data_IF_569833903243
#
_entry.id   IF_569833903243
#
_cell.length_a   1.000
_cell.length_b   1.000
_cell.length_c   1.000
_cell.angle_alpha   90.00
_cell.angle_beta   90.00
_cell.angle_gamma   90.00
#
_symmetry.space_group_name_H-M   'P 1'
#
loop_
_entity.id
_entity.type
_entity.pdbx_description
1 polymer ?
#
# COMPACT_ATOMS: atom_id res chain seq x y z
N UNK A 1 -8.85 -64.89 -20.83
CA UNK A 1 -9.42 -64.09 -19.77
C UNK A 1 -8.04 -62.69 -19.51
N UNK A 2 -9.43 -61.56 -19.58
CA UNK A 2 -8.74 -60.35 -20.11
C UNK A 2 -9.23 -59.86 -18.71
N UNK A 3 -8.34 -59.13 -18.07
CA UNK A 3 -8.52 -58.52 -16.66
C UNK A 3 -9.67 -57.46 -16.51
N UNK A 4 -10.91 -57.12 -15.98
CA UNK A 4 -11.43 -56.06 -15.66
C UNK A 4 -10.76 -55.44 -15.03
N UNK A 5 -10.61 -53.95 -15.83
CA UNK A 5 -9.71 -53.00 -15.27
C UNK A 5 -10.73 -51.98 -14.50
N UNK A 6 -10.34 -52.48 -13.20
CA UNK A 6 -10.56 -51.77 -12.18
C UNK A 6 -10.47 -50.74 -11.87
N UNK A 7 -11.33 -49.37 -12.14
CA UNK A 7 -10.75 -47.63 -12.20
C UNK A 7 -11.11 -47.65 -10.68
N UNK A 8 -10.11 -46.86 -10.37
CA UNK A 8 -10.51 -46.25 -9.28
C UNK A 8 -11.03 -45.37 -9.18
N UNK A 9 -12.50 -45.03 -9.21
CA UNK A 9 -13.08 -43.86 -8.90
C UNK A 9 -12.60 -42.99 -7.65
N UNK A 10 -11.56 -42.23 -8.14
CA UNK A 10 -11.13 -41.28 -6.96
C UNK A 10 -12.55 -40.17 -6.45
N UNK A 11 -13.06 -40.66 -5.64
CA UNK A 11 -14.71 -40.49 -5.27
C UNK A 11 -14.67 -39.13 -4.55
N UNK A 12 -13.89 -38.34 -4.70
CA UNK A 12 -13.40 -36.84 -4.37
C UNK A 12 -12.77 -35.80 -4.95
N UNK A 13 -13.41 -36.36 -6.43
CA UNK A 13 -12.71 -35.29 -7.63
C UNK A 13 -13.60 -33.92 -7.15
N UNK A 14 -13.33 -32.65 -6.92
CA UNK A 14 -13.54 -31.74 -6.71
C UNK A 14 -13.18 -30.83 -7.96
N UNK A 15 -14.64 -30.11 -8.70
CA UNK A 15 -14.28 -29.28 -9.93
C UNK A 15 -14.59 -27.99 -9.79
N UNK A 16 -13.48 -27.23 -9.94
CA UNK A 16 -14.02 -25.76 -9.50
C UNK A 16 -13.73 -24.90 -10.88
N UNK A 17 -14.88 -23.67 -11.17
CA UNK A 17 -14.58 -22.66 -12.02
C UNK A 17 -14.22 -21.26 -11.86
N UNK A 18 -13.69 -20.60 -12.42
CA UNK A 18 -13.89 -19.30 -12.29
C UNK A 18 -14.81 -18.41 -13.28
N UNK A 19 -16.13 -17.80 -13.16
CA UNK A 19 -16.46 -16.91 -13.85
C UNK A 19 -15.72 -15.36 -14.14
N UNK A 20 -15.56 -14.99 -14.50
CA UNK A 20 -14.93 -13.78 -14.84
C UNK A 20 -15.84 -12.70 -15.62
N UNK A 21 -15.56 -11.88 -15.64
CA UNK A 21 -16.58 -10.40 -16.30
C UNK A 21 -17.87 -10.19 -16.14
N UNK A 22 -18.39 -10.40 -14.91
CA UNK A 22 -19.34 -10.35 -14.21
C UNK A 22 -19.41 -9.22 -13.58
N UNK A 23 -20.63 -8.40 -13.74
CA UNK A 23 -21.04 -6.85 -13.14
C UNK A 23 -21.10 -7.18 -12.03
N UNK A 24 -20.60 -6.05 -11.22
CA UNK A 24 -20.37 -5.95 -9.70
C UNK A 24 -21.86 -5.68 -9.49
N UNK A 25 -22.15 -5.63 -7.47
CA UNK A 25 -23.22 -5.69 -6.89
C UNK A 25 -24.18 -6.24 -7.32
N UNK A 26 -23.81 -7.62 -8.18
CA UNK A 26 -25.35 -7.88 -9.17
C UNK A 26 -25.30 -8.80 -8.89
N UNK A 27 -26.96 -9.47 -8.66
CA UNK A 27 -27.19 -11.15 -8.46
C UNK A 27 -27.08 -11.56 -9.59
N UNK A 28 -26.58 -12.95 -9.31
CA UNK A 28 -26.66 -13.82 -10.26
C UNK A 28 -27.28 -15.12 -9.85
N UNK A 29 -28.16 -15.80 -11.13
CA UNK A 29 -28.33 -17.58 -10.83
C UNK A 29 -27.61 -18.83 -11.62
N UNK A 30 -26.74 -19.20 -10.89
CA UNK A 30 -25.99 -20.32 -11.54
C UNK A 30 -26.61 -21.28 -11.50
N UNK A 31 -26.42 -22.44 -12.20
CA UNK A 31 -26.69 -23.85 -12.54
C UNK A 31 -25.68 -24.49 -13.16
N UNK A 32 -25.55 -25.87 -12.93
CA UNK A 32 -24.67 -26.35 -13.83
C UNK A 32 -25.23 -28.12 -14.30
N UNK A 33 -25.07 -28.22 -15.04
CA UNK A 33 -25.50 -29.71 -15.71
C UNK A 33 -24.18 -30.42 -16.17
N UNK A 34 -23.96 -31.80 -16.27
CA UNK A 34 -23.39 -32.90 -17.09
C UNK A 34 -23.29 -32.61 -18.59
N UNK A 35 -22.69 -32.68 -19.50
CA UNK A 35 -22.87 -32.68 -20.80
C UNK A 35 -22.19 -34.04 -21.29
N UNK A 36 -22.65 -35.23 -22.05
CA UNK A 36 -22.11 -36.01 -22.85
C UNK A 36 -22.35 -35.82 -24.35
N UNK A 37 -21.73 -37.16 -25.27
CA UNK A 37 -22.29 -36.83 -26.68
C UNK A 37 -23.30 -37.81 -27.12
N UNK A 38 -24.54 -37.81 -26.19
CA UNK A 38 -25.56 -38.06 -26.47
C UNK A 38 -26.79 -36.67 -26.12
N UNK A 39 -26.09 -35.53 -25.45
CA UNK A 39 -26.74 -34.35 -25.06
C UNK A 39 -26.38 -33.90 -23.15
N UNK A 40 -27.27 -33.25 -23.11
CA UNK A 40 -27.00 -32.86 -21.73
C UNK A 40 -27.64 -33.38 -20.76
N UNK A 41 -27.19 -33.64 -19.56
CA UNK A 41 -27.72 -33.75 -18.35
C UNK A 41 -29.40 -32.92 -17.71
N UNK A 42 -29.76 -33.66 -16.63
CA UNK A 42 -30.40 -32.70 -15.82
C UNK A 42 -29.65 -31.09 -15.21
N UNK A 43 -30.22 -30.40 -14.87
CA UNK A 43 -29.51 -29.10 -13.99
C UNK A 43 -29.65 -29.13 -12.38
N UNK A 44 -28.59 -28.84 -11.91
CA UNK A 44 -28.98 -28.59 -10.68
C UNK A 44 -29.36 -28.11 -10.32
N UNK A 45 -29.84 -27.75 -9.16
CA UNK A 45 -31.06 -26.59 -8.35
C UNK A 45 -29.83 -25.06 -8.78
N UNK A 46 -30.43 -23.72 -8.62
CA UNK A 46 -30.29 -22.58 -8.83
C UNK A 46 -29.69 -22.29 -7.67
N UNK A 47 -28.23 -21.65 -7.74
CA UNK A 47 -27.83 -20.94 -6.63
C UNK A 47 -27.21 -19.64 -6.89
N UNK A 48 -27.88 -18.98 -6.08
CA UNK A 48 -28.28 -17.67 -6.49
C UNK A 48 -27.09 -16.44 -5.36
N UNK A 49 -25.98 -15.88 -6.23
CA UNK A 49 -25.17 -15.40 -5.69
C UNK A 49 -24.89 -13.74 -6.00
N UNK A 50 -23.88 -12.98 -4.98
CA UNK A 50 -24.17 -11.66 -5.47
C UNK A 50 -22.87 -11.20 -5.46
N UNK A 51 -22.44 -10.24 -6.77
CA UNK A 51 -21.10 -9.66 -6.90
C UNK A 51 -20.68 -9.01 -5.46
N UNK A 52 -19.53 -8.73 -5.14
CA UNK A 52 -18.85 -7.96 -4.70
C UNK A 52 -19.32 -6.55 -5.64
N UNK A 53 -18.85 -5.37 -4.62
CA UNK A 53 -18.90 -3.91 -5.63
C UNK A 53 -17.14 -4.02 -6.11
N UNK A 54 -16.97 -3.60 -6.97
CA UNK A 54 -15.42 -3.06 -7.60
C UNK A 54 -14.97 -2.11 -6.72
N UNK A 55 -13.63 -2.55 -6.63
CA UNK A 55 -11.91 -1.64 -6.35
C UNK A 55 -12.24 -0.62 -7.14
N UNK A 56 -11.71 0.26 -6.71
CA UNK A 56 -11.24 1.91 -7.72
C UNK A 56 -10.20 1.40 -7.90
N UNK A 57 -9.73 2.45 -9.19
CA UNK A 57 -8.36 2.47 -9.57
C UNK A 57 -7.64 3.61 -8.78
N UNK A 58 -6.55 3.47 -9.11
CA UNK A 58 -5.39 4.52 -8.51
C UNK A 58 -5.76 5.59 -8.39
N UNK A 59 -5.79 6.65 -7.20
CA UNK A 59 -6.24 7.91 -6.55
C UNK A 59 -4.47 8.79 -7.35
N UNK A 60 -5.15 9.95 -7.97
CA UNK A 60 -3.51 11.20 -8.04
C UNK A 60 -3.11 11.16 -6.77
N UNK A 61 -1.64 11.16 -6.67
CA UNK A 61 -1.08 11.71 -5.11
C UNK A 61 0.13 12.64 -5.45
N UNK A 62 0.14 13.52 -4.58
CA UNK A 62 1.24 14.42 -4.92
C UNK A 62 1.78 14.49 -3.51
N UNK A 63 3.56 15.06 -2.97
CA UNK A 63 3.99 15.43 -1.85
C UNK A 63 4.99 16.09 -1.90
N UNK A 64 4.85 17.00 -1.09
CA UNK A 64 5.66 18.47 -1.56
C UNK A 64 6.13 18.80 0.10
N UNK A 65 7.25 19.60 0.57
CA UNK A 65 7.49 20.11 1.36
C UNK A 65 7.10 21.52 1.72
N UNK A 66 6.29 21.99 2.96
CA UNK A 66 5.82 23.32 2.88
C UNK A 66 7.07 24.20 3.67
N UNK A 67 6.63 25.34 3.16
CA UNK A 67 7.36 26.24 3.41
C UNK A 67 8.18 26.80 5.28
N UNK A 68 6.86 25.94 6.36
CA UNK A 68 6.85 25.87 7.70
C UNK A 68 7.50 24.64 7.94
N UNK A 69 8.24 23.99 6.96
CA UNK A 69 8.66 22.22 7.68
C UNK A 69 8.42 21.06 7.45
N UNK A 70 6.82 20.63 7.16
CA UNK A 70 6.24 20.15 7.13
C UNK A 70 5.88 19.57 6.08
N UNK A 71 5.13 18.03 5.63
CA UNK A 71 5.28 17.51 4.43
C UNK A 71 3.60 17.52 4.09
N UNK A 72 3.12 17.83 2.95
CA UNK A 72 2.27 18.06 2.66
C UNK A 72 1.43 17.02 1.42
N UNK A 73 0.86 16.01 1.90
CA UNK A 73 0.22 14.83 1.03
C UNK A 73 -0.92 16.26 0.23
N UNK A 74 -1.71 15.76 -1.24
CA UNK A 74 -2.80 16.34 -1.69
C UNK A 74 -2.93 15.14 -2.54
N UNK A 75 -4.10 15.00 -2.83
CA UNK A 75 -5.08 13.71 -3.33
C UNK A 75 -6.14 13.92 -4.62
N UNK A 76 -6.40 13.11 -5.40
CA UNK A 76 -7.37 13.28 -6.27
C UNK A 76 -8.09 12.02 -6.63
N UNK A 77 -9.82 11.56 -6.27
CA UNK A 77 -10.42 10.44 -6.62
C UNK A 77 -9.77 9.82 -7.86
N UNK A 78 -9.89 8.23 -8.10
CA UNK A 78 -9.38 7.31 -9.21
C UNK A 78 -10.06 8.59 -10.85
N UNK A 79 -9.48 8.37 -11.98
CA UNK A 79 -9.70 8.61 -12.75
C UNK A 79 -11.13 7.55 -13.26
N UNK A 80 -12.41 8.44 -13.72
CA UNK A 80 -13.49 7.53 -14.18
C UNK A 80 -14.33 6.77 -12.61
N UNK A 81 -13.60 7.02 -11.28
CA UNK A 81 -14.59 7.04 -10.41
C UNK A 81 -15.74 8.20 -10.09
N UNK A 82 -17.07 8.23 -9.74
CA UNK A 82 -17.84 8.37 -9.34
C UNK A 82 -17.61 9.22 -8.02
N UNK A 83 -17.92 10.35 -7.34
CA UNK A 83 -18.66 10.52 -5.75
C UNK A 83 -18.67 9.68 -5.29
N UNK A 84 -19.70 9.20 -5.37
CA UNK A 84 -20.84 8.24 -4.76
C UNK A 84 -19.94 6.35 -4.55
N UNK A 85 -19.01 6.19 -5.61
CA UNK A 85 -18.22 4.84 -5.54
C UNK A 85 -17.03 5.47 -4.02
N UNK A 86 -16.23 6.66 -4.07
CA UNK A 86 -15.81 6.78 -2.89
C UNK A 86 -16.18 6.67 -1.54
N UNK A 87 -15.74 5.97 -0.59
CA UNK A 87 -16.36 6.04 0.40
C UNK A 87 -15.31 6.66 1.59
N UNK A 88 -14.20 6.81 0.96
CA UNK A 88 -12.59 7.82 1.63
C UNK A 88 -11.66 7.14 1.30
N UNK A 89 -10.61 7.10 2.10
CA UNK A 89 -9.14 6.74 1.63
C UNK A 89 -8.47 6.11 2.68
N UNK A 90 -7.39 5.72 2.53
CA UNK A 90 -6.39 5.57 3.14
C UNK A 90 -5.25 5.29 3.26
N UNK A 91 -4.20 6.53 3.57
CA UNK A 91 -2.82 6.55 3.30
C UNK A 91 -2.40 5.85 4.54
N UNK A 92 -0.93 5.45 4.39
CA UNK A 92 0.11 4.41 4.88
C UNK A 92 0.91 6.02 4.59
N UNK A 93 1.79 6.51 5.72
CA UNK A 93 2.71 7.24 5.78
C UNK A 93 4.01 7.16 6.88
N UNK A 94 4.85 7.31 6.69
CA UNK A 94 6.40 7.44 7.69
C UNK A 94 7.33 7.29 7.01
N UNK A 95 8.14 7.19 7.83
CA UNK A 95 10.03 7.30 7.20
C UNK A 95 10.07 5.82 6.97
N UNK A 96 10.75 5.42 5.80
CA UNK A 96 11.54 4.69 4.83
C UNK A 96 11.78 3.95 5.74
N UNK A 97 12.57 3.85 6.95
CA UNK A 97 13.71 3.08 7.69
C UNK A 97 13.22 2.93 8.80
N UNK A 98 11.60 3.58 8.79
CA UNK A 98 11.13 2.88 10.14
C UNK A 98 9.33 2.51 9.92
N UNK A 99 9.79 1.32 10.60
CA UNK A 99 8.35 0.29 10.26
C UNK A 99 7.76 -0.08 11.53
N UNK A 100 6.56 0.07 11.73
CA UNK A 100 5.53 -0.14 10.63
C UNK A 100 4.80 1.32 10.39
N UNK A 101 4.59 1.35 8.90
CA UNK A 101 4.09 2.68 8.39
C UNK A 101 2.72 3.26 9.13
N UNK A 102 2.67 4.36 9.64
CA UNK A 102 1.35 4.79 10.47
C UNK A 102 -0.22 4.71 9.41
N UNK A 103 -0.88 4.11 9.78
CA UNK A 103 -1.99 4.08 8.81
C UNK A 103 -3.14 5.07 9.69
N UNK A 104 -3.82 6.05 7.89
CA UNK A 104 -4.71 6.94 8.32
C UNK A 104 -5.84 6.65 7.22
N UNK A 105 -6.89 6.84 7.78
CA UNK A 105 -8.47 6.50 6.95
C UNK A 105 -8.83 8.22 7.19
N UNK A 106 -9.54 8.74 6.16
CA UNK A 106 -10.35 9.84 5.59
C UNK A 106 -11.39 9.23 5.38
N UNK A 107 -12.68 10.87 5.41
CA UNK A 107 -13.67 10.26 4.66
C UNK A 107 -13.54 11.00 2.61
N UNK A 108 -14.19 10.36 1.99
CA UNK A 108 -14.40 11.14 0.54
C UNK A 108 -14.29 12.60 0.61
N UNK A 109 -14.85 13.23 1.03
CA UNK A 109 -13.97 14.73 1.10
C UNK A 109 -12.90 15.33 1.78
N UNK A 110 -12.02 14.69 1.99
CA UNK A 110 -10.99 15.45 2.55
C UNK A 110 -9.84 14.60 1.28
N UNK A 111 -8.85 15.53 0.79
CA UNK A 111 -7.70 15.74 -0.48
C UNK A 111 -6.80 16.05 0.03
N UNK A 112 -6.18 15.82 1.38
CA UNK A 112 -4.68 16.61 2.00
C UNK A 112 -5.10 16.19 2.81
N UNK A 113 -3.31 15.38 3.49
CA UNK A 113 -2.90 15.51 4.84
C UNK A 113 -1.69 15.92 5.09
N UNK A 114 -1.43 17.13 6.08
CA UNK A 114 0.10 17.29 6.43
C UNK A 114 0.62 16.43 7.59
N UNK A 115 1.98 15.97 7.47
CA UNK A 115 2.64 15.50 8.56
C UNK A 115 3.71 16.71 9.01
N UNK A 116 3.54 17.19 10.28
CA UNK A 116 4.71 17.81 10.71
C UNK A 116 5.69 16.82 11.74
N UNK A 117 6.30 17.59 12.47
CA UNK A 117 7.35 16.35 13.16
C UNK A 117 8.51 15.85 12.04
N UNK A 118 8.96 16.46 11.38
CA UNK A 118 9.55 16.51 10.33
C UNK A 118 11.14 16.01 9.85
N UNK A 119 11.84 15.02 10.06
CA UNK A 119 13.55 14.79 10.39
C UNK A 119 14.05 15.43 9.09
N UNK A 120 15.04 16.64 9.25
CA UNK A 120 15.94 16.56 8.25
C UNK A 120 16.49 15.19 7.79
N UNK A 121 17.38 15.08 6.74
CA UNK A 121 17.98 13.61 6.29
C UNK A 121 17.00 12.76 6.25
N UNK A 122 15.50 12.61 6.19
CA UNK A 122 14.94 11.48 6.19
C UNK A 122 14.27 11.48 4.82
N UNK A 123 13.90 10.15 4.45
CA UNK A 123 13.21 9.72 3.46
C UNK A 123 11.65 9.31 3.78
N UNK A 124 10.80 9.77 3.46
CA UNK A 124 9.01 9.81 4.07
C UNK A 124 8.46 9.24 2.78
N UNK A 125 7.74 8.06 2.96
CA UNK A 125 6.87 7.35 1.65
C UNK A 125 5.16 7.69 2.31
N UNK A 126 4.42 7.64 1.65
CA UNK A 126 3.30 7.86 0.98
C UNK A 126 2.44 7.15 0.58
N UNK A 127 1.82 6.36 0.86
CA UNK A 127 0.79 5.27 0.01
C UNK A 127 -0.29 5.38 0.30
N UNK A 128 -1.39 5.70 -0.60
CA UNK A 128 -2.56 5.92 -0.92
C UNK A 128 -3.39 4.92 -1.78
N UNK A 129 -4.81 4.56 -1.02
CA UNK A 129 -5.82 4.17 -2.03
C UNK A 129 -6.86 4.60 -1.70
N UNK A 130 -7.74 4.32 -2.54
CA UNK A 130 -9.19 5.07 -2.49
C UNK A 130 -10.14 3.21 -2.34
N UNK A 131 -11.20 3.65 -0.89
CA UNK A 131 -11.89 2.97 -0.59
C UNK A 131 -13.09 3.15 -1.07
N UNK A 132 -13.74 1.58 -1.53
CA UNK A 132 -15.22 1.92 -2.09
C UNK A 132 -15.89 0.53 -1.60
N UNK A 133 -17.29 -0.16 -1.62
CA UNK A 133 -17.99 -1.03 -1.76
C UNK A 133 -16.97 -2.37 -1.83
N UNK A 134 -16.61 -2.54 -2.81
CA UNK A 134 -15.54 -3.74 -3.13
C UNK A 134 -14.15 -3.84 -2.45
N UNK A 135 -13.75 -2.74 -1.22
CA UNK A 135 -13.13 -2.84 -0.58
C UNK A 135 -12.23 -1.74 -1.46
N UNK A 136 -10.49 -1.88 -0.68
CA UNK A 136 -9.42 -1.06 -0.98
C UNK A 136 -8.73 -1.16 -2.46
N UNK A 137 -8.81 -0.16 -3.05
CA UNK A 137 -8.65 -0.20 -4.84
C UNK A 137 -7.10 -0.05 -4.97
N UNK A 138 -6.72 0.22 -5.78
CA UNK A 138 -5.19 0.19 -6.38
C UNK A 138 -4.40 1.19 -5.59
N UNK A 139 -3.37 1.40 -4.65
CA UNK A 139 -2.27 1.84 -4.27
C UNK A 139 -1.40 3.10 -5.11
N UNK A 140 -1.11 3.83 -4.99
CA UNK A 140 -0.12 4.87 -5.29
C UNK A 140 0.64 5.24 -4.23
N UNK A 141 1.65 5.48 -4.63
CA UNK A 141 3.01 5.36 -3.48
C UNK A 141 3.53 6.68 -3.90
N UNK A 142 4.00 7.81 -3.26
CA UNK A 142 5.05 8.96 -3.44
C UNK A 142 6.08 8.63 -2.50
N UNK A 143 7.17 9.30 -2.86
CA UNK A 143 8.41 9.26 -2.19
C UNK A 143 9.22 10.24 -1.81
N UNK A 144 9.36 11.18 -0.42
CA UNK A 144 9.61 12.20 -0.47
C UNK A 144 11.07 12.54 0.33
N UNK A 145 12.22 12.72 -0.22
CA UNK A 145 13.85 13.21 0.86
C UNK A 145 13.77 13.96 1.46
N UNK A 146 14.12 14.81 2.49
CA UNK A 146 14.14 15.82 3.00
C UNK A 146 15.67 16.25 3.45
N UNK A 147 16.13 17.02 2.86
CA UNK A 147 17.78 17.68 3.33
C UNK A 147 18.00 17.37 4.61
N UNK A 148 18.98 17.01 4.81
CA UNK A 148 20.16 17.70 6.18
C UNK A 148 20.58 18.83 5.52
N UNK A 149 20.74 19.53 6.78
CA UNK A 149 21.22 21.02 7.14
C UNK A 149 22.53 20.42 6.79
N UNK A 150 23.15 21.46 6.25
CA UNK A 150 25.07 21.65 6.27
C UNK A 150 24.84 21.75 7.98
N UNK A 151 25.96 21.52 8.44
CA UNK A 151 26.76 21.79 9.57
C UNK A 151 26.87 23.03 9.86
N UNK A 152 26.77 23.79 10.81
CA UNK A 152 26.38 25.37 10.79
C UNK A 152 27.81 25.62 11.99
N UNK A 153 29.10 25.66 11.50
CA UNK A 153 29.90 26.11 12.44
C UNK A 153 31.54 25.15 12.24
N UNK A 154 32.45 25.05 13.32
CA UNK A 154 33.38 24.08 12.92
C UNK A 154 33.66 23.72 15.11
N UNK A 155 33.87 22.28 14.62
CA UNK A 155 34.45 21.82 15.75
C UNK A 155 35.36 22.79 16.94
N UNK A 156 35.16 22.82 17.92
CA UNK A 156 36.37 23.40 18.61
C UNK A 156 37.15 22.85 19.64
N UNK A 157 38.90 22.98 19.19
CA UNK A 157 39.58 21.93 19.61
C UNK A 157 39.95 22.83 21.41
N UNK A 158 39.60 21.89 22.20
CA UNK A 158 40.00 22.24 23.92
C UNK A 158 41.38 21.95 24.17
N UNK A 159 42.19 21.01 24.07
CA UNK A 159 43.58 21.07 24.09
C UNK A 159 43.65 19.78 23.17
N UNK A 160 45.04 20.09 22.66
CA UNK A 160 45.73 19.16 22.24
C UNK A 160 46.57 18.29 23.91
N UNK A 161 45.82 17.38 24.79
CA UNK A 161 46.46 16.72 25.83
C UNK A 161 47.97 17.05 25.72
N UNK A 162 48.59 16.96 26.86
CA UNK A 162 49.69 17.62 26.95
C UNK A 162 50.83 15.84 26.96
N UNK A 163 49.94 14.96 26.78
CA UNK A 163 50.80 13.37 26.58
C UNK A 163 51.31 13.26 25.14
N UNK A 164 51.84 14.21 24.48
CA UNK A 164 52.51 14.22 23.32
C UNK A 164 53.92 13.37 23.39
N UNK A 165 53.75 12.44 22.58
CA UNK A 165 55.36 11.40 22.84
C UNK A 165 55.58 12.12 21.32
N UNK A 166 57.43 11.68 21.35
CA UNK A 166 57.73 12.10 19.57
C UNK A 166 56.84 11.35 18.45
N UNK A 167 55.88 10.74 18.30
CA UNK A 167 55.14 10.18 17.35
C UNK A 167 53.82 9.99 17.44
N UNK A 168 52.96 10.84 18.76
CA UNK A 168 51.52 11.07 19.02
C UNK A 168 51.41 12.20 19.59
N UNK A 169 50.14 12.83 19.28
CA UNK A 169 49.28 13.59 20.09
C UNK A 169 47.88 13.29 19.98
N UNK A 170 47.63 13.68 21.67
CA UNK A 170 46.42 13.41 21.60
C UNK A 170 45.14 14.85 21.45
N UNK A 171 44.13 14.56 20.66
CA UNK A 171 43.25 15.83 20.48
C UNK A 171 41.94 15.42 21.28
N UNK A 172 41.19 16.43 22.23
CA UNK A 172 40.11 16.83 22.63
C UNK A 172 39.41 18.20 21.86
N UNK A 173 38.21 17.54 21.19
CA UNK A 173 37.48 18.81 20.55
C UNK A 173 36.16 18.66 21.20
N UNK A 174 35.31 19.60 21.12
CA UNK A 174 33.49 19.90 21.58
C UNK A 174 33.35 19.80 19.95
N UNK A 175 31.80 19.51 20.04
CA UNK A 175 30.99 19.67 18.75
C UNK A 175 30.76 21.18 18.49
N UNK A 176 30.23 21.30 16.78
CA UNK A 176 29.89 22.55 16.51
C UNK A 176 28.71 23.07 17.48
N UNK A 177 28.76 24.42 18.26
CA UNK A 177 27.62 24.65 18.54
C UNK A 177 26.60 25.02 17.79
N UNK A 178 25.24 24.35 17.87
CA UNK A 178 24.15 24.85 16.99
C UNK A 178 24.13 26.14 17.11
N UNK A 179 23.09 26.70 15.87
CA UNK A 179 23.41 27.79 15.40
C UNK A 179 22.03 28.17 16.15
#
# INVERSE_FOLDING_TARGET
MLADAQWEMDDTAEYEMVITNLQPETAYSITVAAYTMKGDGARSKPKVVVTKGAVLGRPTLSVQQTPEGSLLARWEPPAGATEDEVLGYRLQFGREDSSPLATLEFPPTEDHYTASGVHKGATYVFRLAARSRGGLGEEVAEVLSIPEDTPRGHPQILEAAGNATAGTVLLRWLPPVPA
#
